data_IF_533688012168
#
_entry.id   IF_533688012168
#
_cell.length_a   1.000
_cell.length_b   1.000
_cell.length_c   1.000
_cell.angle_alpha   90.00
_cell.angle_beta   90.00
_cell.angle_gamma   90.00
#
_symmetry.space_group_name_H-M   'P 1'
#
loop_
_entity.id
_entity.type
_entity.pdbx_description
1 polymer ?
#
# COMPACT_ATOMS: atom_id res chain seq x y z
N UNK A 1 -29.78 -2.95 -14.02
CA UNK A 1 -28.85 -2.85 -12.93
C UNK A 1 -27.85 -3.81 -13.10
N UNK A 2 -26.65 -3.07 -12.85
CA UNK A 2 -25.64 -4.59 -12.74
C UNK A 2 -25.84 -5.71 -11.50
N UNK A 3 -25.31 -6.47 -11.68
CA UNK A 3 -25.56 -7.66 -10.61
C UNK A 3 -25.15 -6.78 -9.33
N UNK A 4 -23.45 -6.59 -9.96
CA UNK A 4 -22.36 -5.98 -9.15
C UNK A 4 -22.49 -5.17 -8.34
N UNK A 5 -23.03 -3.85 -8.17
CA UNK A 5 -23.58 -2.31 -8.43
C UNK A 5 -25.04 -2.54 -6.98
N UNK A 6 -25.71 -3.37 -7.59
CA UNK A 6 -26.98 -3.67 -6.72
C UNK A 6 -26.57 -4.76 -5.55
N UNK A 7 -25.04 -5.30 -5.19
CA UNK A 7 -24.33 -6.28 -4.20
C UNK A 7 -23.77 -4.88 -3.28
N UNK A 8 -22.88 -4.13 -4.17
CA UNK A 8 -21.87 -3.63 -3.44
C UNK A 8 -23.13 -2.22 -2.81
N UNK A 9 -24.55 -1.84 -3.23
CA UNK A 9 -25.30 -0.89 -2.50
C UNK A 9 -25.76 -1.51 -1.24
N UNK A 10 -26.21 -2.69 -1.62
CA UNK A 10 -26.68 -3.37 -0.46
C UNK A 10 -25.76 -3.69 0.97
N UNK A 11 -24.51 -4.21 0.54
CA UNK A 11 -23.46 -4.59 1.49
C UNK A 11 -23.35 -3.34 1.89
N UNK A 12 -22.79 -1.77 1.17
CA UNK A 12 -22.52 -0.41 2.31
C UNK A 12 -23.85 -0.24 2.50
N UNK A 13 -25.02 -0.27 2.40
CA UNK A 13 -26.35 -0.10 3.34
C UNK A 13 -26.39 -0.85 4.44
N UNK A 14 -25.69 -1.90 4.47
CA UNK A 14 -25.78 -2.83 5.86
C UNK A 14 -24.92 -2.60 6.54
N UNK A 15 -23.41 -1.91 6.42
CA UNK A 15 -22.65 -1.09 7.31
C UNK A 15 -23.41 0.10 8.16
N UNK A 16 -23.83 0.84 7.23
CA UNK A 16 -24.54 1.97 7.88
C UNK A 16 -25.54 1.73 8.77
N UNK A 17 -26.38 0.38 7.91
CA UNK A 17 -27.60 0.15 9.26
C UNK A 17 -27.15 0.02 10.65
N UNK A 18 -25.76 -0.41 10.72
CA UNK A 18 -25.14 -0.82 12.16
C UNK A 18 -24.09 0.35 12.79
N UNK A 19 -23.53 -0.08 13.71
CA UNK A 19 -23.30 1.41 14.78
C UNK A 19 -22.00 1.00 14.15
N UNK A 20 -21.34 -0.01 14.17
CA UNK A 20 -20.23 -0.47 13.38
C UNK A 20 -19.29 0.03 12.49
N UNK A 21 -19.61 0.47 11.52
CA UNK A 21 -19.26 1.51 10.64
C UNK A 21 -18.49 3.12 11.41
N UNK A 22 -19.88 3.62 12.16
CA UNK A 22 -19.10 4.38 12.40
C UNK A 22 -18.01 4.90 13.91
N UNK A 23 -17.85 3.37 14.33
CA UNK A 23 -16.85 3.19 15.20
C UNK A 23 -15.79 2.82 14.83
N UNK A 24 -15.59 1.96 13.35
CA UNK A 24 -14.17 1.93 12.81
C UNK A 24 -13.82 3.27 12.35
N UNK A 25 -14.89 4.25 11.65
CA UNK A 25 -14.25 5.27 11.58
C UNK A 25 -13.98 6.43 12.67
N UNK A 26 -14.38 6.53 13.33
CA UNK A 26 -14.21 7.18 14.74
C UNK A 26 -12.83 6.34 15.24
N UNK A 27 -12.49 5.06 15.46
CA UNK A 27 -11.30 4.83 15.89
C UNK A 27 -10.25 5.20 14.88
N UNK A 28 -10.59 5.14 13.68
CA UNK A 28 -9.67 4.79 12.88
C UNK A 28 -9.09 6.31 12.54
N UNK A 29 -9.99 7.62 12.30
CA UNK A 29 -9.70 8.99 12.78
C UNK A 29 -8.86 9.53 14.17
N UNK A 30 -9.48 8.74 15.20
CA UNK A 30 -9.08 9.20 16.72
C UNK A 30 -7.09 8.31 16.36
N UNK A 31 -6.92 7.37 16.15
CA UNK A 31 -5.96 6.87 15.98
C UNK A 31 -4.92 7.23 15.03
N UNK A 32 -5.20 7.81 13.77
CA UNK A 32 -4.77 8.72 12.80
C UNK A 32 -4.18 9.97 13.44
N UNK A 33 -5.23 10.90 13.84
CA UNK A 33 -4.67 11.99 14.57
C UNK A 33 -4.12 12.11 15.69
N UNK A 34 -4.30 11.19 16.76
CA UNK A 34 -3.43 10.51 18.11
C UNK A 34 -1.90 10.81 17.20
N UNK A 35 -1.58 10.11 16.46
CA UNK A 35 -0.22 9.05 15.41
C UNK A 35 0.41 10.98 15.02
N UNK A 36 -0.62 11.16 14.37
CA UNK A 36 0.25 13.16 13.81
C UNK A 36 0.31 13.92 14.94
N UNK A 37 -0.38 14.29 15.61
CA UNK A 37 -0.15 15.28 16.74
C UNK A 37 0.98 15.01 18.00
N UNK A 38 0.62 13.38 17.96
CA UNK A 38 1.21 13.06 19.82
C UNK A 38 2.20 12.10 19.42
N UNK A 39 2.24 11.42 18.47
CA UNK A 39 3.53 10.65 18.41
C UNK A 39 4.56 11.12 17.48
N UNK A 40 4.09 11.68 16.01
CA UNK A 40 4.58 12.35 15.60
C UNK A 40 5.35 14.08 15.47
N UNK A 41 4.33 14.48 16.74
CA UNK A 41 4.88 15.61 17.26
C UNK A 41 4.63 17.11 16.32
N UNK A 42 4.14 17.11 15.75
CA UNK A 42 3.42 17.47 14.21
C UNK A 42 3.92 19.00 14.58
N UNK A 43 3.37 19.69 15.63
CA UNK A 43 4.13 21.02 16.21
C UNK A 43 4.96 21.32 16.21
N UNK A 44 5.75 20.68 16.50
CA UNK A 44 7.22 21.00 17.58
C UNK A 44 8.37 20.95 16.02
N UNK A 45 7.79 20.27 14.94
CA UNK A 45 8.69 20.32 13.27
C UNK A 45 8.17 21.70 13.09
N UNK A 46 7.23 22.63 13.34
CA UNK A 46 7.22 24.06 12.34
C UNK A 46 7.46 23.86 11.20
N UNK A 47 6.97 22.62 10.87
CA UNK A 47 6.68 22.79 9.11
C UNK A 47 5.34 22.35 8.42
N UNK A 48 5.01 23.07 7.34
CA UNK A 48 4.00 22.60 6.94
C UNK A 48 3.84 21.54 5.89
N UNK A 49 3.97 19.81 6.69
CA UNK A 49 3.77 19.04 5.81
C UNK A 49 2.99 17.83 6.34
N UNK A 50 2.57 16.94 5.55
CA UNK A 50 1.83 15.96 5.97
C UNK A 50 2.12 14.64 5.72
N UNK A 51 3.36 14.40 4.90
CA UNK A 51 4.13 13.29 5.05
C UNK A 51 3.54 12.15 6.17
N UNK A 52 4.17 12.59 7.85
CA UNK A 52 3.68 12.42 9.21
C UNK A 52 2.64 11.02 8.53
N UNK A 53 1.58 11.85 8.08
CA UNK A 53 0.28 11.20 8.01
C UNK A 53 0.59 9.88 7.07
N UNK A 54 1.20 9.80 6.09
CA UNK A 54 1.09 9.08 5.29
C UNK A 54 1.99 7.59 5.42
N UNK A 55 2.90 8.16 6.58
CA UNK A 55 3.81 7.56 6.65
C UNK A 55 3.24 6.33 7.92
N UNK A 56 2.28 6.55 8.64
CA UNK A 56 1.82 5.66 9.57
C UNK A 56 0.44 5.45 8.83
N UNK A 57 -0.24 5.79 7.88
CA UNK A 57 -1.67 5.33 7.36
C UNK A 57 -1.41 3.61 6.93
N UNK A 58 -0.42 3.00 6.76
CA UNK A 58 -0.30 1.60 6.09
C UNK A 58 -0.67 0.86 7.33
N UNK A 59 -0.01 1.15 8.39
CA UNK A 59 -0.49 0.44 9.50
C UNK A 59 -2.16 0.56 10.34
N UNK A 60 -2.40 1.60 10.09
CA UNK A 60 -3.89 1.91 10.60
C UNK A 60 -4.47 1.43 9.41
N UNK A 61 -4.30 1.08 8.36
CA UNK A 61 -5.44 0.73 7.03
C UNK A 61 -5.57 -0.76 7.44
N UNK A 62 -4.04 -1.34 7.71
CA UNK A 62 -4.65 -2.43 8.24
C UNK A 62 -5.33 -3.17 9.11
N UNK A 63 -5.47 -2.54 9.77
CA UNK A 63 -6.73 -2.51 11.05
C UNK A 63 -7.55 -2.55 10.84
N UNK A 64 -7.99 -0.96 10.00
CA UNK A 64 -9.05 -0.60 9.18
C UNK A 64 -9.88 -1.88 8.42
N UNK A 65 -8.72 -2.29 7.67
CA UNK A 65 -9.18 -3.14 6.16
C UNK A 65 -9.69 -4.70 7.13
N UNK A 66 -8.80 -4.90 7.56
CA UNK A 66 -9.10 -6.64 8.44
C UNK A 66 -10.52 -6.12 9.54
N UNK A 67 -10.80 -5.43 10.18
CA UNK A 67 -11.85 -5.25 10.48
C UNK A 67 -13.32 -4.80 10.08
N UNK A 68 -12.92 -4.56 8.77
CA UNK A 68 -14.04 -4.42 7.74
C UNK A 68 -14.70 -5.58 6.96
N UNK A 69 -13.35 -6.57 6.54
CA UNK A 69 -13.55 -7.68 5.89
C UNK A 69 -13.81 -9.14 6.56
N UNK A 70 -13.49 -8.42 8.42
CA UNK A 70 -13.45 -9.81 9.29
C UNK A 70 -14.97 -10.87 9.33
N UNK A 71 -16.44 -9.95 8.92
CA UNK A 71 -17.63 -10.31 8.87
C UNK A 71 -17.99 -10.81 7.63
N UNK A 72 -17.01 -9.93 6.35
CA UNK A 72 -17.73 -10.04 4.96
C UNK A 72 -18.35 -11.84 4.60
N UNK A 73 -17.32 -12.50 4.77
CA UNK A 73 -17.87 -14.18 4.76
C UNK A 73 -17.77 -15.22 5.81
N UNK A 74 -17.20 -14.74 6.96
CA UNK A 74 -17.32 -15.41 7.81
C UNK A 74 -18.50 -15.40 9.26
N UNK A 75 -19.45 -14.17 8.58
CA UNK A 75 -20.69 -13.97 9.25
C UNK A 75 -21.43 -15.04 8.91
N UNK A 76 -21.80 -14.43 7.19
CA UNK A 76 -22.41 -16.14 6.24
C UNK A 76 -22.16 -17.36 6.81
N UNK A 77 -20.66 -17.88 6.73
CA UNK A 77 -20.30 -18.89 7.51
C UNK A 77 -20.89 -19.50 8.91
N UNK A 78 -20.78 -18.49 9.57
CA UNK A 78 -21.63 -18.71 10.94
C UNK A 78 -22.87 -18.99 10.81
N UNK A 79 -23.62 -18.15 10.56
CA UNK A 79 -25.29 -17.75 9.90
C UNK A 79 -26.02 -18.79 9.21
N UNK A 80 -24.59 -19.90 8.57
CA UNK A 80 -25.29 -20.73 7.49
C UNK A 80 -25.99 -20.50 6.68
N UNK A 81 -25.82 -19.26 5.99
CA UNK A 81 -26.39 -18.12 5.24
C UNK A 81 -25.45 -18.34 4.02
N UNK A 82 -24.22 -18.73 3.71
CA UNK A 82 -23.45 -19.38 2.77
C UNK A 82 -24.26 -19.30 1.28
N UNK A 83 -24.48 -21.23 1.62
CA UNK A 83 -25.16 -22.30 1.01
C UNK A 83 -26.40 -21.03 -0.06
N UNK A 84 -27.69 -20.83 0.58
CA UNK A 84 -28.33 -19.81 -0.48
C UNK A 84 -27.58 -18.44 -1.04
N UNK A 85 -26.55 -18.34 -0.60
CA UNK A 85 -26.14 -17.04 -1.39
C UNK A 85 -25.23 -17.83 -2.22
N UNK A 86 -24.43 -18.58 -1.93
CA UNK A 86 -23.79 -19.24 -3.65
C UNK A 86 -24.49 -19.72 -4.50
N UNK A 87 -25.89 -20.22 -4.42
CA UNK A 87 -26.75 -21.01 -5.09
C UNK A 87 -27.83 -19.78 -5.96
N UNK A 88 -27.68 -18.90 -5.02
CA UNK A 88 -28.92 -17.67 -5.69
C UNK A 88 -28.25 -17.57 -7.41
N UNK A 89 -29.11 -17.11 -8.16
CA UNK A 89 -28.92 -16.72 -9.78
C UNK A 89 -27.86 -15.50 -9.88
N UNK A 90 -26.78 -15.68 -8.86
CA UNK A 90 -26.15 -14.56 -9.21
C UNK A 90 -24.43 -14.81 -9.58
N UNK A 91 -23.74 -14.17 -9.93
CA UNK A 91 -22.54 -14.82 -10.56
C UNK A 91 -21.85 -14.37 -9.55
N UNK A 92 -21.23 -15.75 -8.91
CA UNK A 92 -19.96 -15.19 -7.82
C UNK A 92 -18.62 -13.99 -7.90
N UNK A 93 -17.98 -13.72 -9.23
CA UNK A 93 -17.63 -12.61 -9.58
C UNK A 93 -18.38 -11.69 -9.07
N UNK A 94 -19.61 -11.20 -9.60
CA UNK A 94 -20.43 -10.07 -9.17
C UNK A 94 -20.45 -10.10 -7.74
N UNK A 95 -20.83 -11.24 -6.98
CA UNK A 95 -20.98 -11.39 -5.56
C UNK A 95 -19.89 -10.50 -4.72
N UNK A 96 -18.00 -11.05 -5.12
CA UNK A 96 -17.51 -11.00 -4.57
C UNK A 96 -16.67 -9.59 -4.67
N UNK A 97 -16.93 -9.20 -6.15
CA UNK A 97 -16.39 -7.91 -6.77
C UNK A 97 -17.31 -6.59 -5.96
N UNK A 98 -18.45 -6.93 -5.79
CA UNK A 98 -19.55 -5.81 -4.80
C UNK A 98 -19.13 -5.84 -3.24
N UNK A 99 -18.92 -7.04 -2.25
CA UNK A 99 -18.20 -6.71 -1.25
C UNK A 99 -17.23 -5.93 -1.23
N UNK A 100 -16.25 -6.56 -2.21
CA UNK A 100 -14.63 -5.80 -2.54
C UNK A 100 -15.10 -4.14 -2.79
N UNK A 101 -16.25 -3.54 -2.91
CA UNK A 101 -16.37 -2.28 -3.78
C UNK A 101 -16.96 -1.71 -2.43
N UNK A 102 -17.99 -2.39 -1.75
CA UNK A 102 -18.48 -2.01 -0.60
C UNK A 102 -17.35 -1.59 0.58
N UNK A 103 -16.67 -2.51 0.44
CA UNK A 103 -15.60 -2.09 1.53
C UNK A 103 -14.61 -1.28 1.14
N UNK A 104 -14.45 -1.15 0.06
CA UNK A 104 -13.48 -0.41 -0.67
C UNK A 104 -14.36 1.15 -0.46
N UNK A 105 -15.24 1.73 -0.72
CA UNK A 105 -16.23 2.58 -0.90
C UNK A 105 -16.24 2.84 0.92
N UNK A 106 -16.11 2.28 2.06
CA UNK A 106 -16.30 2.49 3.32
C UNK A 106 -14.69 3.02 3.56
N UNK A 107 -13.51 2.76 2.67
CA UNK A 107 -12.30 2.93 3.63
C UNK A 107 -11.95 4.39 2.69
N UNK A 108 -12.38 4.45 1.37
CA UNK A 108 -12.36 5.68 0.56
C UNK A 108 -13.04 6.35 1.28
N UNK A 109 -14.35 6.79 2.37
CA UNK A 109 -14.64 7.51 3.06
C UNK A 109 -14.33 7.76 4.49
N UNK A 110 -13.55 6.96 4.80
CA UNK A 110 -12.90 7.14 6.04
C UNK A 110 -11.65 7.83 5.53
N UNK A 111 -10.62 7.65 4.42
CA UNK A 111 -9.38 8.67 3.88
C UNK A 111 -9.89 9.85 3.67
N UNK A 112 -11.17 9.98 3.04
CA UNK A 112 -11.96 11.63 2.62
C UNK A 112 -12.47 12.55 4.02
N UNK A 113 -12.30 11.47 5.48
CA UNK A 113 -12.65 12.15 6.14
C UNK A 113 -11.27 12.87 7.15
N UNK A 114 -9.94 12.13 6.62
CA UNK A 114 -8.65 12.90 7.31
C UNK A 114 -8.67 13.84 6.52
N UNK A 115 -9.09 14.51 5.07
CA UNK A 115 -8.87 15.72 4.65
C UNK A 115 -8.70 17.07 4.80
N UNK A 116 -9.84 16.88 5.99
CA UNK A 116 -9.32 18.72 6.79
C UNK A 116 -8.17 18.51 7.85
N UNK A 117 -7.23 17.46 7.59
CA UNK A 117 -5.97 18.17 8.19
C UNK A 117 -4.62 18.40 7.01
N UNK A 118 -4.65 18.32 5.84
CA UNK A 118 -3.96 18.92 4.85
C UNK A 118 -4.41 19.96 4.55
N UNK A 119 -6.22 19.98 4.52
CA UNK A 119 -6.24 21.81 4.16
C UNK A 119 -6.16 22.93 5.17
N UNK A 120 -6.01 22.30 6.51
CA UNK A 120 -5.79 22.90 7.71
C UNK A 120 -4.17 23.44 7.19
N UNK A 121 -3.56 22.54 6.98
CA UNK A 121 -1.79 22.76 7.03
C UNK A 121 -2.36 23.82 5.79
N UNK A 122 -2.18 23.09 4.54
CA UNK A 122 -2.45 24.28 3.49
C UNK A 122 -2.60 25.94 3.92
N UNK A 123 -3.67 26.08 5.01
CA UNK A 123 -4.05 27.62 5.49
C UNK A 123 -2.94 28.06 5.99
N UNK A 124 -2.46 27.37 6.58
CA UNK A 124 -1.35 28.22 7.33
C UNK A 124 -0.13 28.18 7.10
N UNK A 125 0.33 27.02 6.18
CA UNK A 125 1.74 27.35 5.21
C UNK A 125 1.34 26.62 4.08
N UNK A 126 2.67 26.88 3.11
CA UNK A 126 2.66 26.21 1.65
C UNK A 126 2.46 24.82 1.46
N UNK A 127 1.49 24.24 1.35
CA UNK A 127 1.90 22.63 1.19
C UNK A 127 1.61 22.12 0.13
N UNK A 128 2.30 21.52 -0.40
CA UNK A 128 2.49 20.76 -1.96
C UNK A 128 1.51 19.77 -1.66
N UNK A 129 0.58 19.76 -2.78
CA UNK A 129 -0.31 18.83 -2.99
C UNK A 129 0.24 17.55 -3.73
N UNK A 130 1.22 17.71 -4.57
CA UNK A 130 1.90 16.42 -5.10
C UNK A 130 1.77 15.26 -4.14
N UNK A 131 2.62 15.26 -3.42
CA UNK A 131 2.60 14.04 -2.10
C UNK A 131 1.79 13.82 -1.31
N UNK A 132 0.49 14.67 -1.38
CA UNK A 132 -1.12 14.94 -0.41
C UNK A 132 -1.85 13.86 -1.73
N UNK A 133 -1.66 14.11 -2.89
CA UNK A 133 -2.90 13.68 -3.84
C UNK A 133 -2.18 12.00 -4.11
N UNK A 134 -0.41 12.42 -4.08
CA UNK A 134 -0.32 10.33 -4.07
C UNK A 134 -0.12 9.43 -3.11
N UNK A 135 0.18 10.61 -2.09
CA UNK A 135 -0.10 9.87 -0.21
C UNK A 135 -1.72 9.39 -0.90
N UNK A 136 -2.90 9.74 -1.05
CA UNK A 136 -4.25 9.27 -0.78
C UNK A 136 -4.60 8.19 -1.71
N UNK A 137 -4.03 8.29 -3.09
CA UNK A 137 -3.84 7.10 -3.93
C UNK A 137 -3.49 6.13 -4.00
N UNK A 138 -2.43 6.40 -3.21
CA UNK A 138 -1.12 4.95 -2.67
C UNK A 138 -2.03 3.93 -1.54
N UNK A 139 -2.64 4.97 -0.71
CA UNK A 139 -3.30 4.53 0.52
C UNK A 139 -4.51 3.81 0.10
N UNK A 140 -5.35 4.11 -1.08
CA UNK A 140 -6.52 4.13 -1.48
C UNK A 140 -6.31 2.32 -2.27
N UNK A 141 -4.98 2.40 -3.08
CA UNK A 141 -4.63 1.45 -3.33
C UNK A 141 -4.02 -0.33 -2.95
N UNK A 142 -3.52 0.36 -1.69
CA UNK A 142 -2.89 -0.48 -0.63
C UNK A 142 -4.52 -1.08 0.23
N UNK A 143 -4.97 -0.17 0.44
CA UNK A 143 -5.89 -0.63 1.11
C UNK A 143 -6.79 -1.61 0.22
N UNK A 144 -6.81 -0.89 -0.95
CA UNK A 144 -8.10 -2.31 -1.92
C UNK A 144 -7.48 -3.71 -1.64
N UNK A 145 -5.69 -3.69 -1.87
CA UNK A 145 -5.33 -5.12 -1.95
C UNK A 145 -4.94 -5.78 -0.55
N UNK A 146 -5.11 -5.20 0.62
CA UNK A 146 -5.92 -5.56 1.91
C UNK A 146 -7.12 -6.01 2.42
N UNK A 147 -8.31 -5.01 1.09
CA UNK A 147 -9.62 -5.29 1.90
C UNK A 147 -9.46 -7.19 1.16
N UNK A 148 -8.96 -7.23 -0.18
CA UNK A 148 -8.79 -8.23 -1.25
C UNK A 148 -8.39 -9.43 -0.45
N UNK A 149 -7.45 -9.78 0.51
CA UNK A 149 -6.79 -10.59 1.33
C UNK A 149 -7.44 -10.93 2.49
N UNK A 150 -8.27 -9.53 2.99
CA UNK A 150 -9.00 -9.61 4.19
C UNK A 150 -10.45 -10.55 3.69
N UNK A 151 -11.16 -10.26 2.55
CA UNK A 151 -11.74 -11.10 2.07
C UNK A 151 -11.72 -12.60 1.85
N UNK A 152 -10.86 -12.63 1.03
CA UNK A 152 -9.86 -14.24 1.04
C UNK A 152 -9.87 -15.07 2.13
N UNK A 153 -9.26 -14.54 3.28
CA UNK A 153 -9.29 -14.64 4.61
C UNK A 153 -10.48 -15.69 5.16
N UNK A 154 -11.60 -14.36 5.05
CA UNK A 154 -12.82 -14.09 5.75
C UNK A 154 -13.84 -15.53 5.03
N UNK A 155 -13.34 -15.52 3.35
CA UNK A 155 -14.55 -16.98 2.89
C UNK A 155 -13.59 -18.34 3.37
N UNK A 156 -12.66 -18.49 4.14
CA UNK A 156 -11.49 -19.81 4.28
C UNK A 156 -12.26 -19.68 6.12
N UNK A 157 -12.81 -18.65 6.66
CA UNK A 157 -13.08 -19.07 8.39
C UNK A 157 -14.10 -18.65 8.85
N UNK A 158 -14.79 -19.34 9.76
CA UNK A 158 -15.63 -19.41 9.88
C UNK A 158 -15.96 -18.37 11.62
N UNK A 159 -14.72 -17.82 11.75
CA UNK A 159 -14.35 -17.20 13.12
C UNK A 159 -13.64 -15.84 12.47
N UNK A 160 -15.01 -14.25 13.28
CA UNK A 160 -14.74 -13.42 12.72
C UNK A 160 -13.06 -13.14 13.64
N UNK A 161 -12.65 -13.55 14.82
CA UNK A 161 -11.74 -13.00 15.33
C UNK A 161 -10.72 -13.30 14.74
N UNK A 162 -10.55 -14.86 14.27
CA UNK A 162 -9.42 -15.90 13.75
C UNK A 162 -9.37 -15.02 12.39
N UNK A 163 -10.41 -14.18 11.56
CA UNK A 163 -10.47 -13.89 10.25
C UNK A 163 -9.77 -12.63 10.25
N UNK A 164 -9.77 -11.64 11.68
CA UNK A 164 -9.55 -9.95 11.80
C UNK A 164 -7.69 -10.90 12.47
N UNK A 165 -6.94 -11.72 13.24
CA UNK A 165 -5.98 -11.50 13.04
C UNK A 165 -5.14 -12.21 12.08
N UNK A 166 -5.68 -12.95 10.76
CA UNK A 166 -5.12 -13.95 9.86
C UNK A 166 -4.60 -12.80 9.04
N UNK A 167 -5.88 -11.72 8.86
CA UNK A 167 -6.05 -10.71 7.41
C UNK A 167 -4.95 -9.58 8.48
N UNK A 168 -4.55 -9.49 9.48
CA UNK A 168 -3.85 -8.36 10.28
C UNK A 168 -2.35 -8.86 9.74
N UNK A 169 -1.67 -9.82 10.38
CA UNK A 169 -0.67 -10.87 10.26
C UNK A 169 -0.37 -10.35 8.88
N UNK A 170 -1.08 -10.74 8.08
CA UNK A 170 -1.06 -11.08 6.56
C UNK A 170 -0.86 -9.97 5.70
N UNK A 171 -1.15 -9.00 6.08
CA UNK A 171 -1.25 -7.51 5.41
C UNK A 171 0.19 -6.82 6.31
N UNK A 172 -0.02 -7.10 7.56
CA UNK A 172 1.48 -6.55 8.24
C UNK A 172 2.69 -7.49 7.18
N UNK A 173 2.87 -8.40 7.19
CA UNK A 173 4.06 -8.85 6.71
C UNK A 173 4.25 -8.92 5.33
N UNK A 174 3.16 -8.30 4.71
CA UNK A 174 2.81 -7.98 2.98
C UNK A 174 3.78 -6.77 3.38
N UNK A 175 3.39 -5.43 4.32
CA UNK A 175 3.81 -4.64 4.54
C UNK A 175 5.15 -4.32 5.15
N UNK A 176 5.56 -5.39 5.63
CA UNK A 176 6.83 -4.89 6.10
C UNK A 176 7.92 -6.08 5.73
N UNK A 177 7.41 -6.76 5.11
CA UNK A 177 8.80 -7.28 3.72
C UNK A 177 9.21 -6.41 2.41
N UNK A 178 7.89 -5.63 2.21
CA UNK A 178 9.03 -4.64 1.60
C UNK A 178 9.75 -2.85 2.45
N UNK A 179 9.38 -2.91 3.78
CA UNK A 179 10.26 -1.95 4.24
C UNK A 179 11.22 -1.72 4.44
N UNK A 180 11.95 -0.77 4.33
CA UNK A 180 13.76 -0.15 4.61
C UNK A 180 14.01 -0.97 5.84
N UNK A 181 13.14 -0.79 6.86
CA UNK A 181 13.32 -1.05 8.30
C UNK A 181 13.59 -2.62 8.57
N UNK A 182 12.83 -3.67 7.47
CA UNK A 182 13.44 -4.66 7.78
C UNK A 182 14.50 -5.05 6.72
N UNK A 183 14.43 -5.13 5.26
CA UNK A 183 15.46 -5.17 4.44
C UNK A 183 16.79 -4.35 5.02
N UNK A 184 17.07 -3.82 5.94
CA UNK A 184 18.12 -3.52 6.13
C UNK A 184 19.17 -4.70 7.15
N UNK A 185 18.51 -5.50 7.67
CA UNK A 185 18.47 -6.94 8.67
C UNK A 185 19.50 -7.69 7.67
N UNK A 186 18.66 -7.66 5.97
CA UNK A 186 19.50 -8.65 4.82
C UNK A 186 20.68 -8.01 4.04
N UNK A 187 21.48 -8.87 3.51
CA UNK A 187 22.58 -8.19 2.67
C UNK A 187 21.20 -7.97 1.34
N UNK A 188 21.94 -7.45 0.63
CA UNK A 188 21.80 -6.68 -0.76
C UNK A 188 20.85 -7.04 -1.53
N UNK A 189 21.59 -8.84 -1.51
CA UNK A 189 20.43 -9.57 -2.86
C UNK A 189 18.92 -9.78 -2.44
N UNK A 190 19.28 -10.07 -1.11
CA UNK A 190 17.43 -10.76 -0.44
C UNK A 190 17.14 -9.94 0.11
N UNK A 191 17.69 -8.37 0.55
CA UNK A 191 16.78 -6.91 0.53
C UNK A 191 16.25 -6.18 -0.57
N UNK A 192 16.79 -6.75 -1.65
CA UNK A 192 16.20 -6.26 -3.44
C UNK A 192 15.05 -7.72 -3.62
N UNK A 193 15.39 -8.75 -3.37
CA UNK A 193 13.83 -9.93 -3.24
C UNK A 193 12.72 -9.50 -2.46
N UNK A 194 13.17 -8.71 -1.30
CA UNK A 194 11.89 -8.71 -0.18
C UNK A 194 11.68 -7.04 -1.05
N UNK A 195 12.00 -6.62 -1.10
CA UNK A 195 11.49 -5.47 -1.82
C UNK A 195 10.41 -5.16 -2.84
N UNK A 196 11.05 -6.04 -4.19
CA UNK A 196 10.02 -6.64 -5.13
C UNK A 196 8.74 -7.23 -4.43
N UNK A 197 8.64 -7.76 -3.81
CA UNK A 197 7.08 -8.82 -2.63
C UNK A 197 6.74 -7.87 -2.39
N UNK A 198 7.04 -7.25 -1.09
CA UNK A 198 6.67 -6.25 -0.17
C UNK A 198 6.03 -4.93 -1.01
N UNK A 199 5.12 -4.26 -0.28
CA UNK A 199 4.13 -3.41 -0.34
C UNK A 199 4.59 -1.69 -0.28
N UNK A 200 5.18 -2.05 1.01
CA UNK A 200 6.33 -0.99 1.60
C UNK A 200 6.68 -0.03 1.53
N UNK A 201 8.01 -0.20 0.41
CA UNK A 201 8.90 0.20 -0.77
C UNK A 201 7.55 1.20 -1.58
N UNK A 202 6.92 0.26 -2.19
CA UNK A 202 6.36 0.91 -2.94
C UNK A 202 5.24 2.31 -2.50
N UNK A 203 5.30 1.46 -1.91
CA UNK A 203 3.96 3.10 -0.41
C UNK A 203 5.10 4.22 -0.39
N UNK A 204 5.81 4.16 -0.21
CA UNK A 204 6.73 4.85 0.01
C UNK A 204 7.45 5.60 -1.19
N UNK A 205 7.55 5.30 -2.07
CA UNK A 205 7.98 5.82 -3.53
C UNK A 205 6.77 6.73 -3.87
N UNK A 206 5.47 6.47 -4.11
CA UNK A 206 4.08 7.06 -4.81
C UNK A 206 3.89 8.13 -3.56
N UNK A 207 3.72 8.09 -2.04
CA UNK A 207 3.84 9.46 -1.34
C UNK A 207 4.64 10.22 -1.25
N UNK A 208 5.76 10.26 -1.74
CA UNK A 208 6.63 11.26 -1.99
C UNK A 208 6.28 11.93 -3.13
N UNK A 209 5.18 12.03 -4.11
CA UNK A 209 4.71 13.00 -5.22
C UNK A 209 5.04 11.98 -6.34
N UNK A 210 6.07 11.20 -6.66
CA UNK A 210 6.28 10.25 -7.72
C UNK A 210 5.54 9.35 -7.96
N UNK A 211 4.51 9.07 -8.99
CA UNK A 211 4.16 8.22 -9.59
C UNK A 211 4.71 7.07 -10.41
N UNK A 212 5.07 5.97 -10.31
CA UNK A 212 5.49 5.38 -11.26
C UNK A 212 4.56 4.55 -11.49
N UNK A 213 4.28 3.89 -12.74
CA UNK A 213 3.64 2.87 -13.34
C UNK A 213 3.33 1.36 -12.90
N UNK A 214 4.50 1.01 -12.30
CA UNK A 214 4.76 -0.41 -11.51
C UNK A 214 4.49 -0.35 -10.14
N UNK A 215 4.47 0.76 -9.25
CA UNK A 215 3.24 1.25 -8.13
C UNK A 215 2.43 1.15 -7.53
N UNK A 216 1.74 1.31 -8.95
CA UNK A 216 -0.04 1.21 -8.85
C UNK A 216 -0.27 -0.27 -9.70
N UNK A 217 0.91 -0.38 -10.73
CA UNK A 217 0.15 -2.11 -11.43
C UNK A 217 -0.11 -3.09 -10.07
N UNK A 218 1.43 -3.39 -9.01
CA UNK A 218 1.23 -4.11 -8.06
C UNK A 218 0.41 -4.09 -7.10
N UNK A 219 -0.14 -3.07 -6.46
CA UNK A 219 -1.47 -3.48 -5.77
C UNK A 219 -2.50 -3.87 -6.81
N UNK A 220 -2.57 -3.41 -7.88
CA UNK A 220 -3.88 -3.29 -8.67
C UNK A 220 -3.58 -5.17 -8.58
N UNK A 221 -2.68 -5.20 -9.16
CA UNK A 221 -2.34 -6.81 -9.41
C UNK A 221 -2.60 -7.91 -8.49
N UNK A 222 -2.12 -7.18 -7.32
CA UNK A 222 -2.63 -8.10 -5.34
C UNK A 222 -4.26 -8.55 -5.40
N UNK A 223 -4.87 -7.03 -5.81
CA UNK A 223 -5.85 -7.16 -5.46
C UNK A 223 -7.11 -8.33 -6.72
N UNK A 224 -6.56 -8.15 -7.58
CA UNK A 224 -6.93 -8.94 -8.99
C UNK A 224 -6.80 -10.48 -8.46
N UNK A 225 -5.36 -10.64 -7.89
CA UNK A 225 -5.22 -12.06 -7.66
C UNK A 225 -6.10 -12.67 -6.68
N UNK A 226 -6.23 -11.88 -5.15
CA UNK A 226 -6.84 -12.08 -3.96
C UNK A 226 -8.43 -12.31 -4.19
N UNK A 227 -8.75 -11.84 -5.39
CA UNK A 227 -10.36 -11.73 -5.94
C UNK A 227 -10.77 -12.49 -6.59
N UNK A 228 -9.50 -13.38 -7.46
CA UNK A 228 -9.81 -14.55 -8.12
C UNK A 228 -9.69 -15.82 -7.28
N UNK A 229 -8.63 -15.77 -6.39
CA UNK A 229 -8.69 -16.93 -5.16
C UNK A 229 -9.71 -16.59 -4.06
N UNK A 230 -10.41 -15.44 -3.87
CA UNK A 230 -11.63 -15.36 -3.09
C UNK A 230 -13.05 -16.32 -4.01
N UNK A 231 -13.10 -16.28 -5.38
CA UNK A 231 -13.94 -16.65 -6.33
C UNK A 231 -13.78 -17.84 -6.53
N UNK A 232 -12.25 -17.99 -6.33
CA UNK A 232 -12.04 -20.10 -6.69
C UNK A 232 -12.43 -20.66 -5.15
N UNK A 233 -11.99 -19.82 -4.18
CA UNK A 233 -12.50 -20.88 -2.54
C UNK A 233 -14.18 -20.69 -2.41
N UNK A 234 -14.86 -20.20 -3.22
CA UNK A 234 -16.39 -20.33 -2.62
C UNK A 234 -16.87 -20.53 -3.96
N UNK A 235 -16.60 -21.18 -4.85
CA UNK A 235 -16.57 -22.05 -6.36
C UNK A 235 -16.47 -23.66 -5.66
N UNK A 236 -15.13 -24.04 -5.41
CA UNK A 236 -14.68 -24.63 -4.60
C UNK A 236 -15.78 -25.38 -3.59
N UNK A 237 -16.26 -24.32 -3.00
CA UNK A 237 -17.18 -25.17 -1.67
C UNK A 237 -18.92 -25.53 -2.60
N UNK A 238 -18.89 -25.35 -3.87
CA UNK A 238 -20.32 -25.81 -4.47
C UNK A 238 -20.17 -26.78 -5.00
N UNK A 239 -18.74 -27.47 -5.09
CA UNK A 239 -18.26 -29.06 -6.19
C UNK A 239 -18.65 -30.02 -4.94
N UNK A 240 -19.22 -30.12 -3.77
CA UNK A 240 -19.59 -31.26 -3.37
C UNK A 240 -18.40 -32.32 -2.96
N UNK A 241 -17.70 -31.78 -2.71
CA UNK A 241 -16.93 -33.01 -2.65
C UNK A 241 -15.64 -33.45 -3.99
N UNK A 242 -16.38 -33.30 -4.96
CA UNK A 242 -15.95 -34.15 -6.16
C UNK A 242 -14.80 -33.49 -6.62
N UNK A 243 -13.64 -33.42 -7.32
CA UNK A 243 -12.86 -32.69 -8.08
C UNK A 243 -12.93 -32.88 -9.49
N UNK A 244 -13.00 -34.19 -9.27
CA UNK A 244 -12.64 -34.82 -10.94
C UNK A 244 -13.10 -34.16 -12.05
N UNK A 245 -14.13 -33.34 -12.32
CA UNK A 245 -14.51 -32.84 -13.60
C UNK A 245 -13.79 -31.80 -13.93
N UNK A 246 -14.13 -31.63 -15.06
CA UNK A 246 -13.36 -30.88 -16.22
C UNK A 246 -13.38 -29.42 -16.05
N UNK A 247 -14.37 -29.03 -15.47
CA UNK A 247 -14.79 -27.43 -14.89
C UNK A 247 -13.75 -27.01 -13.88
N UNK A 248 -13.54 -28.34 -13.22
CA UNK A 248 -12.95 -28.14 -11.77
C UNK A 248 -11.38 -27.52 -11.96
N UNK A 249 -10.96 -28.60 -12.75
CA UNK A 249 -9.68 -28.03 -13.53
C UNK A 249 -9.59 -26.70 -13.97
N UNK A 250 -10.49 -26.60 -15.02
CA UNK A 250 -10.55 -25.08 -15.76
C UNK A 250 -10.35 -24.27 -14.96
N UNK A 251 -10.83 -24.17 -14.07
CA UNK A 251 -10.96 -23.25 -12.87
C UNK A 251 -9.69 -22.87 -11.57
N UNK A 252 -9.26 -24.18 -11.66
CA UNK A 252 -8.02 -24.35 -10.74
C UNK A 252 -6.86 -23.80 -11.45
N UNK A 253 -6.84 -23.99 -13.08
CA UNK A 253 -6.00 -23.97 -13.92
C UNK A 253 -5.93 -22.17 -14.20
N UNK A 254 -7.08 -21.44 -14.31
CA UNK A 254 -7.49 -20.41 -14.94
C UNK A 254 -6.59 -19.76 -13.66
N UNK A 255 -6.98 -20.01 -12.37
CA UNK A 255 -6.24 -19.71 -11.14
C UNK A 255 -5.08 -19.07 -10.70
N UNK A 256 -4.11 -20.56 -11.13
CA UNK A 256 -2.91 -20.77 -11.36
C UNK A 256 -1.77 -20.01 -12.53
N UNK A 257 -3.24 -19.73 -13.52
CA UNK A 257 -2.36 -18.80 -14.86
C UNK A 257 -2.34 -17.37 -14.78
N UNK A 258 -3.79 -16.87 -13.60
CA UNK A 258 -4.06 -15.42 -13.69
C UNK A 258 -2.75 -14.67 -12.20
N UNK A 259 -2.40 -15.96 -11.70
CA UNK A 259 -1.79 -15.84 -10.40
C UNK A 259 -0.27 -15.70 -11.18
N UNK A 260 0.29 -16.73 -11.99
CA UNK A 260 1.44 -16.63 -12.56
C UNK A 260 1.69 -15.41 -13.73
N UNK A 261 0.58 -14.72 -13.88
CA UNK A 261 0.37 -13.63 -14.99
C UNK A 261 0.24 -12.30 -14.14
N UNK A 262 0.23 -12.50 -13.14
CA UNK A 262 0.53 -11.31 -11.79
C UNK A 262 2.10 -11.62 -11.62
N UNK A 263 2.20 -12.37 -11.44
CA UNK A 263 3.68 -12.49 -11.00
C UNK A 263 4.21 -12.12 -12.19
N UNK A 264 4.58 -12.17 -13.46
CA UNK A 264 4.87 -12.45 -14.53
C UNK A 264 5.05 -10.77 -14.69
N UNK A 265 3.62 -10.40 -14.95
CA UNK A 265 3.69 -8.52 -14.86
C UNK A 265 4.51 -8.01 -14.31
N UNK A 266 4.31 -7.70 -12.97
CA UNK A 266 5.60 -7.12 -11.83
C UNK A 266 6.80 -7.06 -12.03
N UNK A 267 7.43 -8.73 -12.67
CA UNK A 267 8.56 -8.80 -12.97
C UNK A 267 9.14 -8.15 -13.77
N UNK A 268 8.05 -8.45 -14.98
CA UNK A 268 8.22 -7.21 -16.25
C UNK A 268 8.33 -6.14 -16.06
N UNK A 269 7.49 -5.78 -15.39
CA UNK A 269 7.80 -4.00 -15.05
C UNK A 269 8.91 -3.51 -14.19
N UNK A 270 9.41 -4.22 -13.32
CA UNK A 270 10.60 -3.88 -12.44
C UNK A 270 11.36 -3.20 -13.28
N UNK A 271 11.77 -3.36 -14.14
CA UNK A 271 13.01 -2.65 -14.90
C UNK A 271 12.74 -1.56 -15.55
N UNK A 272 11.11 -1.40 -15.59
CA UNK A 272 10.42 -0.43 -16.43
C UNK A 272 10.56 1.12 -15.41
N UNK A 273 11.58 1.67 -15.77
CA UNK A 273 11.65 3.09 -15.09
C UNK A 273 11.35 4.32 -15.92
N UNK A 274 10.50 4.21 -16.60
CA UNK A 274 10.69 4.52 -18.14
C UNK A 274 9.08 5.81 -17.81
N UNK A 275 8.10 5.20 -17.32
CA UNK A 275 6.94 6.02 -16.82
C UNK A 275 6.90 6.29 -15.64
N UNK A 276 7.42 7.33 -15.52
CA UNK A 276 7.05 8.01 -14.14
C UNK A 276 6.42 9.60 -14.29
N UNK A 277 5.63 9.81 -13.35
CA UNK A 277 5.19 11.22 -13.28
C UNK A 277 5.36 11.77 -12.26
N UNK A 278 6.26 12.80 -12.11
CA UNK A 278 6.60 13.64 -10.84
C UNK A 278 5.30 14.95 -10.28
N UNK A 279 4.39 14.83 -9.75
CA UNK A 279 3.33 15.70 -9.49
C UNK A 279 3.74 16.68 -8.40
N UNK A 280 4.65 16.22 -8.17
CA UNK A 280 5.47 17.81 -6.66
C UNK A 280 5.75 19.16 -7.20
N UNK A 281 5.37 20.54 -6.85
CA UNK A 281 5.58 21.51 -7.17
C UNK A 281 7.10 22.01 -7.24
N UNK A 282 7.40 22.17 -8.51
CA UNK A 282 8.60 22.52 -9.40
C UNK A 282 9.32 21.12 -9.84
N UNK A 283 8.66 20.23 -9.87
CA UNK A 283 9.48 18.75 -10.53
C UNK A 283 10.34 18.52 -9.68
N UNK A 284 10.75 18.45 -8.34
CA UNK A 284 11.65 18.07 -7.93
C UNK A 284 12.17 16.85 -7.61
N UNK A 285 11.67 15.61 -8.28
CA UNK A 285 12.31 14.61 -7.97
C UNK A 285 12.18 14.18 -9.61
N UNK A 286 12.65 15.54 -10.61
CA UNK A 286 12.72 15.16 -12.22
C UNK A 286 14.45 15.52 -12.17
N UNK A 287 15.06 14.38 -12.50
CA UNK A 287 16.46 14.98 -12.94
C UNK A 287 16.63 15.28 -14.49
N UNK A 288 16.96 16.52 -14.69
CA UNK A 288 17.54 16.97 -16.27
C UNK A 288 17.94 15.67 -17.09
N UNK A 289 17.31 15.76 -18.12
CA UNK A 289 17.50 15.04 -18.92
C UNK A 289 19.51 14.81 -19.77
N UNK A 290 20.13 16.18 -18.86
CA UNK A 290 21.36 15.83 -19.67
C UNK A 290 22.28 15.85 -18.20
N UNK A 291 21.72 15.61 -16.87
CA UNK A 291 22.62 14.84 -15.63
C UNK A 291 21.81 13.14 -15.91
N UNK A 292 20.42 12.91 -16.51
CA UNK A 292 20.70 11.26 -16.98
C UNK A 292 21.53 10.86 -17.82
N UNK A 293 21.64 11.91 -18.83
CA UNK A 293 22.29 11.21 -20.22
C UNK A 293 23.67 10.94 -19.37
N UNK A 294 24.15 12.05 -18.57
CA UNK A 294 25.59 11.62 -18.19
C UNK A 294 25.76 10.53 -16.64
N UNK A 295 24.95 10.80 -16.00
CA UNK A 295 24.97 9.53 -15.24
C UNK A 295 24.51 7.55 -16.25
N UNK A 296 24.06 7.88 -17.46
CA UNK A 296 24.06 6.87 -18.09
C UNK A 296 25.28 6.81 -18.78
N UNK A 297 26.20 7.41 -18.91
CA UNK A 297 27.60 7.32 -19.58
C UNK A 297 29.28 7.40 -18.35
N UNK A 298 28.54 7.17 -17.30
CA UNK A 298 29.62 6.65 -16.06
C UNK A 298 30.25 5.24 -16.92
N UNK A 299 31.71 5.77 -16.89
CA UNK A 299 32.31 4.19 -16.79
C UNK A 299 33.05 3.84 -15.73
N UNK A 300 32.94 4.34 -14.57
CA UNK A 300 33.20 3.63 -12.75
C UNK A 300 32.08 4.04 -12.38
N UNK A 301 31.73 3.15 -11.36
CA UNK A 301 31.14 3.72 -10.50
C UNK A 301 31.12 4.46 -9.59
N UNK A 302 30.23 5.34 -9.37
CA UNK A 302 29.98 6.14 -8.62
C UNK A 302 29.64 6.03 -7.23
N UNK A 303 30.23 6.43 -6.17
CA UNK A 303 29.99 6.05 -4.57
C UNK A 303 29.57 7.30 -4.29
N UNK A 304 28.46 7.87 -4.01
CA UNK A 304 28.24 9.06 -2.81
C UNK A 304 27.70 8.67 -1.64
N UNK A 305 28.26 9.41 -1.04
CA UNK A 305 28.43 9.32 0.69
C UNK A 305 27.43 10.43 1.11
N UNK A 306 26.21 10.41 1.51
CA UNK A 306 25.76 11.95 2.54
C UNK A 306 25.77 11.64 4.01
N UNK A 307 26.50 12.53 4.15
CA UNK A 307 26.36 12.69 5.64
C UNK A 307 24.99 13.46 5.96
N UNK A 308 23.87 13.73 6.88
CA UNK A 308 22.87 14.55 7.11
C UNK A 308 22.51 13.68 8.84
N UNK A 309 22.99 14.48 9.56
CA UNK A 309 22.51 14.70 11.44
C UNK A 309 21.44 14.61 11.54
N UNK A 310 20.45 13.60 12.39
CA UNK A 310 19.17 13.99 12.90
C UNK A 310 18.93 15.08 13.51
N UNK A 311 19.94 15.76 14.24
CA UNK A 311 19.89 17.01 14.62
C UNK A 311 20.12 18.38 13.93
N UNK A 312 19.42 18.20 12.75
CA UNK A 312 19.94 19.45 11.96
C UNK A 312 18.82 20.80 12.15
N UNK A 313 20.03 22.18 12.64
CA UNK A 313 18.73 22.74 12.82
C UNK A 313 17.15 22.79 12.01
N UNK A 314 16.47 23.61 12.52
CA UNK A 314 15.22 23.66 12.33
C UNK A 314 14.93 23.75 10.36
N UNK A 315 15.79 25.31 10.46
CA UNK A 315 15.78 25.74 9.14
C UNK A 315 15.78 24.75 7.99
N UNK A 316 16.87 23.76 8.25
CA UNK A 316 17.33 22.67 7.13
C UNK A 316 17.15 21.40 7.18
N UNK A 317 15.86 21.40 8.31
CA UNK A 317 15.53 19.99 8.59
C UNK A 317 14.13 19.22 7.24
N UNK A 318 13.63 20.53 6.58
CA UNK A 318 13.09 20.30 5.19
C UNK A 318 14.36 19.64 3.87
N UNK A 319 15.21 20.29 4.29
CA UNK A 319 15.99 19.76 2.91
C UNK A 319 16.65 18.39 3.03
N UNK A 320 16.63 17.78 4.07
CA UNK A 320 17.27 16.16 4.43
C UNK A 320 16.52 15.23 3.50
N UNK A 321 15.53 15.38 3.53
CA UNK A 321 14.52 14.35 2.86
C UNK A 321 14.47 14.79 1.45
N UNK A 322 14.53 15.70 1.25
CA UNK A 322 14.56 16.32 -0.16
C UNK A 322 15.98 16.02 -0.83
N UNK A 323 16.96 16.14 -0.25
CA UNK A 323 18.40 16.23 -0.64
C UNK A 323 18.48 13.79 -0.39
N UNK A 324 17.87 13.05 0.53
CA UNK A 324 18.36 12.06 0.63
C UNK A 324 17.43 11.55 -0.72
N UNK A 325 16.24 11.90 -1.27
CA UNK A 325 14.85 11.54 -2.44
C UNK A 325 15.63 11.68 -3.63
N UNK A 326 16.42 12.68 -3.73
CA UNK A 326 17.28 13.37 -4.66
C UNK A 326 18.21 12.21 -4.66
N UNK A 327 19.16 12.29 -4.17
CA UNK A 327 20.01 11.03 -3.99
C UNK A 327 19.92 9.81 -4.43
N UNK A 328 18.83 9.12 -4.31
CA UNK A 328 18.14 8.38 -4.36
C UNK A 328 17.74 8.57 -6.06
N UNK A 329 17.18 9.21 -6.70
CA UNK A 329 16.56 9.48 -8.30
C UNK A 329 18.02 9.41 -8.98
N UNK A 330 19.77 10.02 -8.06
CA UNK A 330 20.85 9.73 -9.14
C UNK A 330 20.97 7.84 -8.62
N UNK A 331 20.77 7.50 -8.11
CA UNK A 331 21.06 6.13 -8.08
C UNK A 331 20.31 5.15 -9.05
N UNK A 332 18.59 5.44 -8.63
CA UNK A 332 18.21 5.07 -10.07
C UNK A 332 18.33 5.44 -11.92
N UNK A 333 18.70 6.76 -11.48
CA UNK A 333 18.89 6.86 -12.78
C UNK A 333 20.52 6.68 -13.55
N UNK A 334 20.90 6.36 -12.34
CA UNK A 334 22.56 5.62 -12.68
C UNK A 334 22.82 3.91 -12.71
N UNK A 335 21.41 3.42 -13.08
CA UNK A 335 21.48 1.97 -13.30
C UNK A 335 22.36 0.53 -12.94
N UNK A 336 22.40 1.31 -11.72
CA UNK A 336 23.54 -0.03 -10.75
C UNK A 336 25.36 0.62 -10.49
N UNK A 337 25.07 1.95 -11.42
CA UNK A 337 26.62 2.36 -11.74
C UNK A 337 26.66 3.56 -10.56
N UNK A 338 25.58 4.33 -9.95
CA UNK A 338 25.55 4.91 -9.04
C UNK A 338 25.26 4.27 -7.54
N UNK A 339 25.97 4.08 -6.30
CA UNK A 339 25.76 3.56 -4.75
C UNK A 339 25.52 4.94 -4.40
N UNK A 340 24.13 5.01 -3.91
CA UNK A 340 24.27 6.15 -2.41
C UNK A 340 24.55 5.41 -0.88
N UNK A 341 24.68 5.96 -0.08
CA UNK A 341 24.66 5.73 1.72
C UNK A 341 24.40 7.11 1.91
N UNK A 342 23.62 6.61 2.91
CA UNK A 342 23.15 7.90 3.50
C UNK A 342 23.63 7.85 5.22
N UNK A 343 24.44 8.29 5.75
CA UNK A 343 24.87 8.07 7.09
C UNK A 343 24.36 9.25 8.04
N UNK A 344 24.17 9.14 9.16
CA UNK A 344 24.25 9.91 10.49
C UNK A 344 24.72 9.69 11.37
N UNK A 345 26.21 11.05 11.37
CA UNK A 345 27.04 11.48 12.01
C UNK A 345 27.09 10.48 13.84
N UNK A 346 25.85 11.59 14.16
CA UNK A 346 25.41 10.81 15.19
C UNK A 346 25.57 9.54 16.11
N UNK A 347 24.77 8.84 15.23
CA UNK A 347 24.65 7.39 15.22
C UNK A 347 25.71 6.41 14.99
N UNK A 348 27.02 7.25 14.13
CA UNK A 348 28.27 6.31 14.27
C UNK A 348 29.23 7.19 14.61
N UNK A 349 29.79 7.81 15.58
CA UNK A 349 30.68 8.59 15.93
C UNK A 349 31.95 8.49 15.15
N UNK A 350 32.49 7.21 14.75
CA UNK A 350 34.08 6.76 14.28
C UNK A 350 33.40 7.61 12.60
N UNK A 351 32.55 7.89 12.24
CA UNK A 351 32.02 8.35 11.26
C UNK A 351 32.35 9.78 10.96
N UNK A 352 31.87 10.60 12.21
CA UNK A 352 32.03 12.12 12.30
C UNK A 352 33.08 12.95 12.24
N UNK A 353 34.65 12.31 12.68
CA UNK A 353 35.96 12.62 11.69
C UNK A 353 35.99 12.42 10.54
N UNK A 354 35.16 11.66 9.50
CA UNK A 354 35.32 11.58 8.05
C UNK A 354 34.74 12.39 7.18
N UNK A 355 33.06 12.92 8.54
CA UNK A 355 32.28 14.41 7.53
C UNK A 355 32.98 15.80 7.97
N UNK A 356 33.80 15.62 8.91
CA UNK A 356 34.45 17.00 8.37
C UNK A 356 35.78 17.14 7.93
#
# INVERSE_FOLDING_TARGET
MNALGTVARRELAGFFATPAAFLFFGAFLVATLFIVFWVETWFSRNIADVRPMFEWLPLTLIFLSAAITMRAWSEEHRAGTLEPLVTAPVGLPALVGGKFLACLALVAIALTLTLPLPLTVSLIGRLDWGPVFGGYLASLCLAGAYIAIGLFVSARVSSQIVSLIVTTLACSALYLLGSDTLTSFFGNRTGELLKLVGAGSRFASVTRGVIDLRDLVYPLSLIGLFLTLNVYTLERQRWAGNPATPVHRRWALATVLLAANFLAVNLWLAPLTSLRADLTEGNIYSISDATRAYLGRLQEPLFIRGYFSSQTHPLLAPLQPQLRDLLREYELAGRGRVRVEVVDPHERPELEQEAG
#
